data_IF_446531226309
#
_entry.id   IF_446531226309
#
_cell.length_a   1.000
_cell.length_b   1.000
_cell.length_c   1.000
_cell.angle_alpha   90.00
_cell.angle_beta   90.00
_cell.angle_gamma   90.00
#
_symmetry.space_group_name_H-M   'P 1'
#
loop_
_entity.id
_entity.type
_entity.pdbx_description
1 polymer ?
#
# COMPACT_ATOMS: atom_id res chain seq x y z
N UNK A 1 -13.33 13.99 19.10
CA UNK A 1 -14.18 13.59 17.87
C UNK A 1 -14.04 11.65 18.28
N UNK A 2 -13.05 11.28 18.18
CA UNK A 2 -12.19 10.22 18.57
C UNK A 2 -11.42 10.10 19.71
N UNK A 3 -11.00 9.48 20.46
CA UNK A 3 -9.91 8.88 21.12
C UNK A 3 -8.87 8.28 20.92
N UNK A 4 -9.13 7.42 20.36
CA UNK A 4 -7.95 6.71 19.44
C UNK A 4 -8.37 6.47 17.97
N UNK A 5 -7.52 6.30 16.80
CA UNK A 5 -7.35 5.40 16.15
C UNK A 5 -6.71 4.08 16.04
N UNK A 6 -7.10 3.13 15.61
CA UNK A 6 -6.64 1.67 15.25
C UNK A 6 -6.37 1.85 13.95
N UNK A 7 -5.01 0.74 13.63
CA UNK A 7 -4.44 0.61 12.28
C UNK A 7 -4.05 -0.50 12.66
N UNK A 8 -4.98 -1.22 11.20
CA UNK A 8 -3.99 -2.41 10.98
C UNK A 8 -3.65 -2.74 9.61
N UNK A 9 -2.77 -2.34 9.39
CA UNK A 9 -1.91 -2.65 7.94
C UNK A 9 -1.52 -4.26 7.55
N UNK A 10 -1.47 -4.71 6.19
CA UNK A 10 -1.60 -5.87 5.86
C UNK A 10 -0.37 -5.41 4.68
N UNK A 11 0.60 -6.34 5.20
CA UNK A 11 2.13 -5.96 5.02
C UNK A 11 2.52 -7.23 4.31
N UNK A 12 2.33 -6.64 2.87
CA UNK A 12 2.82 -7.97 1.67
C UNK A 12 4.32 -8.02 1.69
N UNK A 13 4.75 -9.22 0.88
CA UNK A 13 6.44 -9.01 1.00
C UNK A 13 6.67 -10.50 -0.05
N UNK A 14 7.62 -10.44 -0.77
CA UNK A 14 8.33 -11.08 -1.57
C UNK A 14 9.58 -11.90 -1.01
N UNK A 15 10.13 -13.05 -0.67
CA UNK A 15 10.99 -13.90 -0.93
C UNK A 15 11.88 -13.81 -2.00
N UNK A 16 13.71 -14.50 -2.23
CA UNK A 16 14.51 -13.99 -3.32
C UNK A 16 15.38 -15.29 -2.52
N UNK A 17 16.17 -15.45 -4.07
CA UNK A 17 17.39 -16.12 -3.82
C UNK A 17 18.20 -14.88 -3.57
N UNK A 18 19.38 -15.08 -2.23
CA UNK A 18 20.21 -14.54 -2.19
C UNK A 18 21.50 -15.29 -2.14
N UNK A 19 22.84 -14.21 -2.36
CA UNK A 19 23.87 -14.18 -3.15
C UNK A 19 24.37 -15.07 -1.28
N UNK A 20 25.87 -15.28 -1.19
CA UNK A 20 26.45 -15.36 0.35
C UNK A 20 26.93 -14.39 1.16
N UNK A 21 26.96 -12.90 0.76
CA UNK A 21 26.69 -11.44 1.27
C UNK A 21 25.33 -11.09 1.55
N UNK A 22 24.37 -12.05 0.99
CA UNK A 22 22.49 -11.77 1.37
C UNK A 22 22.25 -10.67 0.32
N UNK A 23 22.11 -10.73 -0.67
CA UNK A 23 21.75 -9.37 -1.68
C UNK A 23 21.17 -10.43 -2.54
N UNK A 24 19.88 -9.75 -3.33
CA UNK A 24 19.39 -10.62 -4.21
C UNK A 24 20.15 -11.11 -5.04
N UNK A 25 20.26 -12.61 -6.14
CA UNK A 25 20.69 -12.55 -6.62
C UNK A 25 19.60 -12.55 -8.23
N UNK A 26 20.35 -11.78 -9.54
CA UNK A 26 19.72 -11.11 -9.88
C UNK A 26 19.66 -12.28 -11.82
N UNK A 27 18.82 -12.23 -12.55
CA UNK A 27 18.80 -13.09 -13.46
C UNK A 27 18.85 -11.68 -14.84
N UNK A 28 19.60 -11.52 -15.71
CA UNK A 28 19.73 -10.94 -17.23
C UNK A 28 18.65 -11.67 -18.06
N UNK A 29 17.92 -10.81 -18.77
CA UNK A 29 16.85 -11.29 -19.87
C UNK A 29 16.72 -9.96 -20.76
N UNK A 30 16.21 -10.48 -21.85
CA UNK A 30 15.81 -9.75 -22.71
C UNK A 30 14.57 -9.45 -23.30
N UNK A 31 13.94 -8.28 -23.54
CA UNK A 31 12.73 -7.64 -24.26
C UNK A 31 13.09 -6.60 -24.83
N UNK A 32 12.50 -7.19 -26.19
CA UNK A 32 12.71 -6.30 -27.65
C UNK A 32 14.18 -5.54 -27.82
N UNK A 33 15.10 -6.48 -27.47
CA UNK A 33 16.92 -5.87 -27.58
C UNK A 33 17.21 -5.16 -26.48
N UNK A 34 16.36 -5.30 -25.74
CA UNK A 34 16.61 -4.36 -24.16
C UNK A 34 16.77 -5.56 -23.17
N UNK A 35 18.07 -5.03 -22.50
CA UNK A 35 18.44 -6.01 -21.18
C UNK A 35 17.62 -5.75 -19.98
N UNK A 36 17.43 -6.40 -19.39
CA UNK A 36 16.59 -6.14 -18.03
C UNK A 36 16.79 -6.70 -16.85
N UNK A 37 16.64 -6.86 -15.97
CA UNK A 37 17.25 -7.40 -14.29
C UNK A 37 15.82 -7.83 -13.54
N UNK A 38 15.92 -8.95 -12.87
CA UNK A 38 14.99 -9.57 -12.24
C UNK A 38 15.59 -9.86 -11.00
N UNK A 39 14.73 -10.30 -9.84
CA UNK A 39 15.00 -10.93 -8.32
C UNK A 39 14.61 -12.58 -8.66
N UNK A 40 15.53 -13.94 -8.70
CA UNK A 40 15.29 -15.26 -8.73
C UNK A 40 14.38 -15.16 -7.77
N UNK A 41 13.00 -15.38 -8.38
CA UNK A 41 11.98 -16.24 -7.15
C UNK A 41 12.07 -18.03 -6.81
N UNK A 42 11.82 -17.93 -5.41
CA UNK A 42 12.78 -19.37 -5.12
C UNK A 42 11.54 -20.39 -4.59
N UNK A 43 10.11 -20.10 -5.10
CA UNK A 43 9.09 -21.05 -5.35
C UNK A 43 8.40 -21.07 -6.15
N UNK A 44 7.20 -21.69 -6.15
CA UNK A 44 6.37 -21.59 -7.50
C UNK A 44 4.58 -21.61 -6.19
N UNK A 45 4.67 -21.03 -5.42
CA UNK A 45 3.19 -21.14 -4.28
C UNK A 45 2.96 -20.06 -5.02
N UNK A 46 1.06 -19.54 -4.54
CA UNK A 46 -0.26 -19.41 -5.21
C UNK A 46 -0.93 -18.88 -3.81
N UNK A 47 -1.69 -18.03 -3.83
CA UNK A 47 -3.01 -17.51 -2.77
C UNK A 47 -3.20 -18.98 -2.14
N UNK A 48 -2.67 -19.19 -0.77
CA UNK A 48 -3.47 -20.46 -0.23
C UNK A 48 -3.34 -21.64 -0.38
N UNK A 49 -2.14 -21.76 -1.51
CA UNK A 49 -1.91 -22.73 -2.47
C UNK A 49 -0.64 -22.98 -2.25
N UNK A 50 0.16 -23.91 -1.51
CA UNK A 50 1.08 -24.68 -1.49
C UNK A 50 2.55 -23.66 -0.99
N UNK A 51 3.43 -24.10 -1.53
CA UNK A 51 4.98 -22.83 -1.57
C UNK A 51 6.18 -23.53 -0.77
N UNK A 52 6.88 -22.60 -0.53
CA UNK A 52 8.25 -23.64 0.25
C UNK A 52 8.28 -22.05 1.09
N UNK A 53 9.34 -22.08 2.50
CA UNK A 53 9.44 -20.86 3.21
C UNK A 53 8.56 -20.46 4.06
N UNK A 54 7.39 -21.46 4.55
CA UNK A 54 6.31 -21.25 5.42
C UNK A 54 7.21 -20.59 6.97
N UNK A 55 8.19 -21.70 7.18
CA UNK A 55 8.96 -21.34 8.18
C UNK A 55 9.24 -20.20 8.28
N UNK A 56 9.74 -19.06 7.33
CA UNK A 56 10.15 -18.07 7.52
C UNK A 56 9.23 -17.19 8.19
N UNK A 57 8.17 -17.17 7.25
CA UNK A 57 6.66 -16.26 7.96
C UNK A 57 6.24 -16.79 9.61
N UNK A 58 6.35 -18.21 9.63
CA UNK A 58 6.23 -18.73 11.03
C UNK A 58 7.43 -18.41 12.02
N UNK A 59 8.35 -18.55 11.91
CA UNK A 59 9.41 -17.66 12.93
C UNK A 59 9.57 -16.34 13.15
N UNK A 60 9.54 -15.44 11.56
CA UNK A 60 8.78 -13.97 12.13
C UNK A 60 7.69 -13.84 13.25
N UNK A 61 6.65 -14.18 13.03
CA UNK A 61 5.72 -14.61 13.90
C UNK A 61 6.06 -14.84 15.26
N UNK A 62 6.44 -15.91 15.40
CA UNK A 62 7.03 -16.27 16.82
C UNK A 62 7.73 -15.21 17.53
N UNK A 63 8.96 -14.56 16.89
CA UNK A 63 9.87 -13.53 17.63
C UNK A 63 8.89 -12.27 17.96
N UNK A 64 7.91 -12.08 17.05
CA UNK A 64 7.02 -10.98 16.74
C UNK A 64 6.02 -11.16 18.07
N UNK A 65 5.57 -12.13 18.19
CA UNK A 65 4.72 -12.87 19.66
C UNK A 65 5.35 -12.61 20.94
N UNK A 66 6.56 -12.72 20.73
CA UNK A 66 7.39 -13.11 22.13
C UNK A 66 7.82 -11.67 22.31
N UNK A 67 8.01 -10.83 21.72
CA UNK A 67 7.98 -8.72 21.87
C UNK A 67 6.40 -8.72 21.89
N UNK A 68 5.67 -9.29 22.54
CA UNK A 68 4.56 -9.08 22.96
C UNK A 68 2.88 -8.42 21.75
N UNK A 69 3.86 -8.84 20.13
CA UNK A 69 3.08 -8.20 19.01
C UNK A 69 2.26 -9.51 18.38
N UNK A 70 1.01 -9.22 18.23
CA UNK A 70 0.05 -10.38 17.56
C UNK A 70 0.30 -10.24 16.34
N UNK A 71 0.16 -11.72 15.72
CA UNK A 71 -0.27 -11.97 14.25
C UNK A 71 -1.71 -12.50 14.20
N UNK A 72 -2.25 -12.24 13.00
CA UNK A 72 -3.30 -13.02 13.32
C UNK A 72 -3.36 -14.68 12.34
N UNK A 73 -3.58 -13.90 10.82
CA UNK A 73 -2.90 -15.26 9.96
C UNK A 73 -1.53 -14.85 8.89
N UNK A 74 -1.26 -16.17 8.35
CA UNK A 74 -0.19 -15.44 7.14
C UNK A 74 -0.55 -16.95 5.90
N UNK A 75 0.07 -16.35 5.07
CA UNK A 75 -0.31 -17.31 3.75
C UNK A 75 1.00 -16.80 3.03
N UNK A 76 0.82 -17.75 1.78
CA UNK A 76 1.29 -17.38 0.61
C UNK A 76 0.73 -16.57 -0.09
N UNK A 77 0.61 -15.42 -1.07
CA UNK A 77 0.70 -14.48 -1.77
C UNK A 77 -0.15 -14.91 -2.97
N UNK A 78 -0.73 -14.10 -4.03
CA UNK A 78 -1.08 -14.17 -5.31
C UNK A 78 0.06 -14.79 -6.33
N UNK A 79 1.11 -13.58 -6.01
CA UNK A 79 2.39 -14.10 -7.28
C UNK A 79 3.43 -14.85 -6.59
N UNK A 80 4.51 -15.89 -7.26
CA UNK A 80 5.33 -16.76 -6.74
C UNK A 80 6.12 -16.11 -5.82
N UNK A 81 6.49 -16.67 -4.78
CA UNK A 81 7.52 -16.55 -3.91
C UNK A 81 6.44 -14.97 -3.37
N UNK A 82 5.22 -14.54 -2.89
CA UNK A 82 4.70 -13.73 -2.49
C UNK A 82 3.93 -13.86 -1.00
N UNK A 83 4.62 -13.37 -0.19
CA UNK A 83 4.05 -13.66 1.33
C UNK A 83 3.10 -12.65 1.83
N UNK A 84 2.69 -13.02 3.20
CA UNK A 84 1.99 -12.30 3.96
C UNK A 84 1.82 -12.78 5.98
N UNK A 85 1.88 -11.93 6.11
CA UNK A 85 1.68 -12.14 7.83
C UNK A 85 0.54 -10.92 8.19
N UNK A 86 -0.67 -11.25 8.50
CA UNK A 86 -1.77 -10.23 9.60
C UNK A 86 -1.51 -9.60 10.30
N UNK A 87 -1.27 -8.64 11.11
CA UNK A 87 -0.90 -8.16 11.98
C UNK A 87 -2.37 -8.21 12.61
N UNK A 88 -2.15 -7.92 14.38
CA UNK A 88 -3.36 -7.31 15.05
C UNK A 88 -2.98 -5.92 15.19
N UNK A 89 -4.40 -5.12 14.91
CA UNK A 89 -4.02 -4.14 14.79
C UNK A 89 -4.11 -3.21 15.95
N UNK A 90 -3.29 -1.95 16.01
CA UNK A 90 -2.69 -1.32 17.02
C UNK A 90 -3.01 0.09 16.92
N UNK A 91 -3.15 1.02 18.25
CA UNK A 91 -3.41 2.39 18.05
C UNK A 91 -2.31 2.71 17.17
N UNK A 92 -2.40 4.00 16.42
CA UNK A 92 -1.83 4.10 15.24
C UNK A 92 -0.10 4.54 15.04
N UNK A 93 -0.10 4.83 16.55
CA UNK A 93 1.51 5.36 16.52
C UNK A 93 2.06 4.20 16.91
N UNK A 94 1.77 2.98 17.83
CA UNK A 94 2.39 1.68 17.79
C UNK A 94 2.50 1.02 16.96
N UNK A 95 1.40 1.21 16.03
CA UNK A 95 1.41 0.36 14.81
C UNK A 95 2.86 0.45 13.81
N UNK A 96 2.59 2.02 13.89
CA UNK A 96 3.88 2.43 13.14
C UNK A 96 5.40 2.07 13.48
N UNK A 97 5.62 2.06 14.88
CA UNK A 97 6.80 1.54 15.19
C UNK A 97 6.54 -0.37 15.01
N UNK A 98 5.63 -0.72 15.24
CA UNK A 98 5.48 -2.38 14.61
C UNK A 98 5.98 -2.48 13.71
N UNK A 99 5.12 -1.91 12.22
CA UNK A 99 5.52 -2.52 10.80
C UNK A 99 7.45 -1.57 10.54
N UNK A 100 8.12 -0.63 11.45
CA UNK A 100 9.49 -0.59 11.22
C UNK A 100 10.35 -2.18 11.92
N UNK A 101 9.66 -2.84 13.38
CA UNK A 101 9.67 -3.97 13.28
C UNK A 101 9.74 -5.34 12.84
N UNK A 102 8.41 -4.80 12.24
CA UNK A 102 8.28 -6.16 11.40
C UNK A 102 8.91 -6.41 10.15
N UNK A 103 9.05 -5.55 9.71
CA UNK A 103 9.82 -5.53 8.52
C UNK A 103 11.64 -5.83 8.44
N UNK A 104 11.46 -5.39 9.78
CA UNK A 104 13.16 -5.80 10.00
C UNK A 104 13.42 -7.20 10.31
N UNK A 105 12.22 -7.70 11.21
CA UNK A 105 12.21 -9.16 11.76
C UNK A 105 12.25 -10.47 10.37
N UNK A 106 11.39 -9.79 9.47
CA UNK A 106 11.10 -10.62 8.84
C UNK A 106 12.30 -10.32 7.62
N UNK A 107 12.68 -9.62 7.50
CA UNK A 107 14.40 -9.53 6.49
C UNK A 107 15.20 -10.04 7.84
N UNK A 108 15.44 -10.20 8.52
CA UNK A 108 16.72 -10.94 9.57
C UNK A 108 16.53 -12.39 9.64
N UNK A 109 15.24 -13.05 9.79
CA UNK A 109 14.89 -14.70 9.48
C UNK A 109 15.03 -14.51 7.74
N UNK A 110 14.39 -14.37 7.16
CA UNK A 110 15.01 -14.35 5.65
C UNK A 110 16.03 -14.74 5.56
N UNK A 111 16.77 -13.78 6.06
CA UNK A 111 18.46 -14.20 6.10
C UNK A 111 18.98 -15.06 6.36
N UNK A 112 18.50 -15.59 7.93
CA UNK A 112 18.81 -16.85 8.21
C UNK A 112 18.73 -18.14 7.27
N UNK A 113 17.95 -17.96 6.86
CA UNK A 113 17.59 -18.99 5.67
C UNK A 113 18.06 -18.91 4.40
N UNK A 114 18.88 -17.70 4.37
CA UNK A 114 19.75 -17.33 2.93
C UNK A 114 19.32 -17.14 1.68
N UNK A 115 18.24 -16.56 2.15
CA UNK A 115 16.79 -15.77 1.17
C UNK A 115 16.86 -14.14 1.70
N UNK A 116 16.77 -13.25 0.46
CA UNK A 116 16.28 -11.68 0.65
C UNK A 116 14.31 -11.63 0.47
N UNK A 117 14.33 -10.94 1.44
CA UNK A 117 12.93 -10.34 1.74
C UNK A 117 12.87 -8.88 1.10
N UNK A 118 11.76 -8.70 0.42
CA UNK A 118 11.69 -7.33 -0.50
C UNK A 118 10.23 -6.91 -0.08
N UNK A 119 10.25 -5.71 0.46
CA UNK A 119 9.05 -4.89 0.69
C UNK A 119 8.54 -3.66 -0.66
N UNK A 120 9.95 -3.91 -1.85
CA UNK A 120 9.47 -3.53 -3.30
C UNK A 120 8.04 -3.75 -3.66
N UNK A 121 7.51 -2.16 -3.88
CA UNK A 121 5.86 -2.39 -4.47
C UNK A 121 5.87 -3.30 -5.71
N UNK A 122 7.15 -3.57 -6.90
CA UNK A 122 7.13 -4.06 -7.82
C UNK A 122 8.40 -4.54 -7.91
N UNK A 123 8.77 -6.09 -7.54
CA UNK A 123 10.26 -6.61 -7.67
C UNK A 123 10.07 -7.09 -9.19
N UNK A 124 8.79 -7.07 -9.93
CA UNK A 124 9.02 -8.06 -11.45
C UNK A 124 7.54 -7.64 -12.15
N UNK A 125 8.04 -7.16 -13.13
CA UNK A 125 7.17 -6.81 -13.83
C UNK A 125 5.90 -8.30 -14.51
N UNK A 126 4.65 -7.79 -14.45
CA UNK A 126 3.26 -8.61 -15.00
C UNK A 126 2.92 -9.57 -14.42
N UNK A 127 3.52 -9.40 -12.79
CA UNK A 127 3.19 -10.33 -11.64
C UNK A 127 2.37 -9.10 -10.67
N UNK A 128 1.43 -9.77 -9.77
CA UNK A 128 1.61 -8.71 -8.64
C UNK A 128 2.31 -8.42 -7.79
N UNK A 129 1.85 -6.80 -7.47
CA UNK A 129 2.65 -6.22 -6.77
C UNK A 129 2.56 -6.35 -5.11
N UNK A 130 3.24 -5.73 -4.14
CA UNK A 130 3.32 -5.91 -3.06
C UNK A 130 2.29 -4.36 -2.13
N UNK A 131 1.18 -4.48 -1.54
CA UNK A 131 0.37 -3.58 -0.79
C UNK A 131 0.83 -3.61 0.66
N UNK A 132 0.40 -2.21 0.97
CA UNK A 132 0.47 -2.35 2.22
C UNK A 132 -1.24 -2.00 2.67
N UNK A 133 -2.05 -2.55 2.68
CA UNK A 133 -3.90 -2.21 2.36
C UNK A 133 -3.72 -1.82 4.22
N UNK A 134 -4.07 -0.53 4.15
CA UNK A 134 -4.38 0.20 5.13
C UNK A 134 -5.78 -0.40 6.14
N UNK A 135 -6.33 -0.89 7.20
CA UNK A 135 -7.69 -0.96 8.00
C UNK A 135 -7.18 0.17 8.81
N UNK A 136 -8.88 0.84 8.96
CA UNK A 136 -8.11 2.27 10.12
C UNK A 136 -10.36 2.05 10.68
N UNK A 137 -9.78 2.33 11.98
CA UNK A 137 -11.26 2.52 12.83
C UNK A 137 -10.98 3.66 13.91
N UNK A 138 -12.28 4.55 14.19
CA UNK A 138 -11.80 5.21 14.93
C UNK A 138 -12.86 5.06 16.40
N UNK A 139 -12.29 5.14 17.69
CA UNK A 139 -12.86 4.83 18.53
C UNK A 139 -13.45 6.35 19.64
N UNK A 140 -14.39 6.08 19.83
CA UNK A 140 -14.45 7.20 21.05
C UNK A 140 -15.51 6.75 22.40
N UNK A 141 -14.45 6.74 23.35
CA UNK A 141 -15.38 6.43 24.70
C UNK A 141 -14.95 4.81 24.79
N UNK A 142 -14.54 4.54 23.79
CA UNK A 142 -14.25 2.78 24.00
C UNK A 142 -15.37 1.99 22.49
N UNK A 143 -16.30 3.14 22.03
CA UNK A 143 -16.61 2.38 20.81
C UNK A 143 -16.47 2.61 19.47
N UNK A 144 -16.61 1.71 18.49
CA UNK A 144 -16.17 2.09 17.40
C UNK A 144 -17.21 3.26 16.22
N UNK A 145 -16.50 4.12 16.22
CA UNK A 145 -17.45 5.33 15.77
C UNK A 145 -18.08 5.22 14.35
N UNK A 146 -17.15 4.39 13.40
CA UNK A 146 -17.83 3.78 12.24
C UNK A 146 -19.26 2.70 12.20
N UNK A 147 -19.67 2.27 13.24
CA UNK A 147 -20.76 1.22 13.46
C UNK A 147 -21.99 2.47 13.78
N UNK A 148 -23.02 2.04 12.83
CA UNK A 148 -24.56 2.25 13.06
C UNK A 148 -25.26 1.26 12.92
N UNK A 149 -26.30 0.84 14.23
CA UNK A 149 -26.95 -0.53 14.28
C UNK A 149 -28.44 0.38 13.52
N UNK A 150 -28.45 1.49 12.62
CA UNK A 150 -29.90 1.64 12.57
C UNK A 150 -29.20 2.07 10.89
N UNK A 151 -28.48 1.94 10.66
CA UNK A 151 -27.83 1.78 8.99
C UNK A 151 -27.77 0.58 8.78
N UNK A 152 -28.55 0.17 7.01
CA UNK A 152 -28.59 -1.29 6.48
C UNK A 152 -27.22 -1.78 6.29
N UNK A 153 -26.38 -1.13 6.23
CA UNK A 153 -24.72 -1.52 5.88
C UNK A 153 -24.14 -1.13 7.07
N UNK A 154 -25.04 -1.22 8.25
CA UNK A 154 -24.10 -0.67 9.90
C UNK A 154 -22.93 0.49 9.88
N UNK A 155 -23.12 1.06 8.52
CA UNK A 155 -21.90 2.42 8.46
C UNK A 155 -22.55 3.69 8.60
N UNK A 156 -22.14 4.22 10.06
CA UNK A 156 -22.24 5.85 10.47
C UNK A 156 -21.93 6.74 9.64
N UNK A 157 -22.91 8.11 9.91
CA UNK A 157 -22.64 9.42 8.67
C UNK A 157 -20.86 9.56 9.07
N UNK A 158 -20.40 9.38 10.46
CA UNK A 158 -18.66 9.68 10.70
C UNK A 158 -18.09 8.71 9.26
N UNK A 159 -18.45 7.19 9.42
CA UNK A 159 -17.37 6.71 8.77
C UNK A 159 -17.50 6.67 7.41
N UNK A 160 -18.92 6.96 6.65
CA UNK A 160 -19.00 7.53 5.05
C UNK A 160 -18.14 9.05 4.76
N UNK A 161 -18.16 9.95 5.75
CA UNK A 161 -17.81 11.20 5.67
C UNK A 161 -15.86 11.11 5.96
N UNK A 162 -15.78 9.93 6.67
CA UNK A 162 -14.18 9.39 6.50
C UNK A 162 -13.92 9.39 5.41
N UNK A 163 -14.60 8.48 4.77
CA UNK A 163 -14.21 7.82 2.95
C UNK A 163 -14.66 8.93 2.46
N UNK A 164 -15.22 9.50 2.34
CA UNK A 164 -15.42 10.91 1.56
C UNK A 164 -13.91 12.07 1.63
N UNK A 165 -13.47 11.98 3.12
CA UNK A 165 -12.17 12.65 3.35
C UNK A 165 -10.82 11.97 2.52
N UNK A 166 -11.19 10.48 2.77
CA UNK A 166 -10.00 9.86 1.70
C UNK A 166 -10.19 10.03 0.59
N UNK A 167 -11.03 9.72 0.11
CA UNK A 167 -10.95 9.95 -1.84
C UNK A 167 -10.65 11.09 -1.85
N UNK A 168 -11.19 12.64 -1.36
CA UNK A 168 -10.98 13.77 -1.67
C UNK A 168 -9.43 14.00 -1.62
N UNK A 169 -8.71 13.49 -0.58
CA UNK A 169 -7.57 14.06 -0.09
C UNK A 169 -6.30 13.10 -0.99
N UNK A 170 -7.01 11.60 -1.18
CA UNK A 170 -5.78 10.56 -1.87
C UNK A 170 -4.76 10.92 -2.69
N UNK A 171 -5.33 12.11 -3.83
CA UNK A 171 -3.99 12.07 -4.82
C UNK A 171 -3.55 13.04 -4.15
N UNK A 172 -3.56 13.94 -3.09
CA UNK A 172 -2.47 14.55 -2.45
C UNK A 172 -1.52 14.43 -1.63
N UNK A 173 -2.14 13.21 -0.98
CA UNK A 173 -1.25 12.36 -0.26
C UNK A 173 -0.61 11.29 -0.51
N UNK A 174 -0.81 11.02 -2.03
CA UNK A 174 -0.07 9.95 -2.86
C UNK A 174 1.20 9.86 -3.02
N UNK A 175 1.97 11.07 -3.25
CA UNK A 175 3.61 10.52 -2.60
C UNK A 175 3.79 10.45 -1.85
N UNK A 176 3.43 10.48 -0.45
CA UNK A 176 4.04 9.45 0.44
C UNK A 176 3.14 8.28 0.80
N UNK A 177 2.17 8.04 0.64
CA UNK A 177 1.75 6.49 0.43
C UNK A 177 2.79 5.61 -0.55
N UNK A 178 3.09 6.34 -1.85
CA UNK A 178 3.30 5.45 -2.70
C UNK A 178 4.60 6.55 -3.28
N UNK A 179 5.86 6.28 -2.37
CA UNK A 179 6.91 7.44 -2.67
C UNK A 179 8.01 7.06 -3.51
N UNK A 180 7.79 5.75 -4.02
CA UNK A 180 9.05 5.51 -5.39
C UNK A 180 8.53 5.77 -6.70
N UNK A 181 9.26 5.84 -7.72
CA UNK A 181 8.79 5.29 -9.07
C UNK A 181 7.97 4.30 -9.05
N UNK A 182 8.79 3.12 -8.55
CA UNK A 182 8.48 1.61 -8.10
C UNK A 182 6.84 1.43 -8.25
N UNK A 183 6.48 2.22 -7.12
CA UNK A 183 5.09 2.38 -6.27
C UNK A 183 4.13 2.44 -7.43
N UNK A 184 4.35 3.37 -8.66
CA UNK A 184 3.30 3.26 -9.76
C UNK A 184 3.46 2.19 -10.65
N UNK A 185 3.95 1.15 -10.48
CA UNK A 185 4.13 0.19 -11.78
C UNK A 185 3.48 -1.17 -10.57
N UNK A 186 3.10 -1.05 -9.71
CA UNK A 186 2.21 -1.59 -8.36
C UNK A 186 0.65 -1.16 -9.24
N UNK A 187 0.25 0.29 -9.37
CA UNK A 187 -0.85 1.08 -9.05
C UNK A 187 -1.45 1.11 -10.56
N UNK A 188 -1.48 -0.43 -11.31
CA UNK A 188 -1.52 -0.29 -12.71
C UNK A 188 -3.01 -1.46 -12.64
N UNK A 189 -4.17 -1.08 -13.75
CA UNK A 189 -5.15 -2.18 -13.73
C UNK A 189 -4.78 -3.35 -13.90
N UNK A 190 -5.45 -4.36 -12.88
CA UNK A 190 -5.35 -6.15 -13.73
C UNK A 190 -4.86 -7.08 -12.63
N UNK A 191 -4.22 -6.17 -11.57
CA UNK A 191 -3.43 -6.86 -10.23
C UNK A 191 -3.44 -6.45 -9.00
N UNK A 192 -4.84 -6.54 -9.22
CA UNK A 192 -5.95 -6.28 -7.59
C UNK A 192 -5.02 -4.86 -6.70
N UNK A 193 -4.09 -4.11 -7.47
CA UNK A 193 -4.04 -2.89 -6.67
C UNK A 193 -4.80 -1.78 -7.51
N UNK A 194 -5.52 -0.84 -6.65
CA UNK A 194 -6.55 -0.06 -7.28
C UNK A 194 -5.27 1.40 -7.87
N UNK A 195 -6.06 1.80 -9.17
CA UNK A 195 -6.07 2.96 -9.94
C UNK A 195 -7.08 3.85 -9.90
N UNK A 196 -8.41 3.49 -9.24
CA UNK A 196 -9.57 4.55 -9.50
C UNK A 196 -10.03 4.54 -8.28
N UNK A 197 -9.99 5.82 -7.55
CA UNK A 197 -10.84 6.32 -6.78
C UNK A 197 -12.12 6.46 -6.78
N UNK A 198 -12.60 4.83 -5.62
CA UNK A 198 -14.14 4.92 -5.43
C UNK A 198 -13.87 3.81 -4.35
N UNK A 199 -15.13 3.83 -3.49
CA UNK A 199 -15.85 3.30 -2.85
C UNK A 199 -16.20 2.28 -2.92
N UNK A 200 -16.54 0.86 -2.10
CA UNK A 200 -17.40 -0.09 -2.20
C UNK A 200 -16.91 -1.20 -1.65
N UNK A 201 -18.43 -2.04 -0.83
CA UNK A 201 -18.30 -3.00 0.17
C UNK A 201 -17.82 -4.41 -0.47
N UNK A 202 -16.99 -4.85 0.48
CA UNK A 202 -16.33 -6.28 -0.31
C UNK A 202 -15.66 -6.31 -1.70
N UNK A 203 -15.74 -5.35 -2.53
CA UNK A 203 -14.75 -5.05 -3.68
C UNK A 203 -13.80 -4.61 -3.81
N UNK A 204 -12.64 -5.58 -4.34
CA UNK A 204 -11.20 -5.80 -4.30
C UNK A 204 -10.82 -4.71 -5.65
N UNK A 205 -11.62 -4.18 -6.49
CA UNK A 205 -11.21 -3.31 -7.56
C UNK A 205 -11.70 -2.05 -7.36
N UNK A 206 -12.22 -1.45 -6.00
CA UNK A 206 -12.20 -0.71 -4.89
C UNK A 206 -11.30 0.10 -4.07
N UNK A 207 -10.46 1.41 -4.32
CA UNK A 207 -9.48 2.01 -3.83
C UNK A 207 -9.74 1.88 -2.25
N UNK A 208 -10.85 1.96 -1.96
CA UNK A 208 -11.59 1.96 -0.37
C UNK A 208 -12.56 0.64 -0.18
N UNK A 209 -11.96 0.31 0.71
CA UNK A 209 -12.89 -0.83 0.60
C UNK A 209 -13.53 -1.09 2.26
N UNK A 210 -14.41 -1.21 2.66
CA UNK A 210 -15.21 -1.96 3.86
C UNK A 210 -15.47 -3.45 3.65
N UNK A 211 -13.99 -3.98 4.55
CA UNK A 211 -14.18 -5.68 4.29
C UNK A 211 -15.45 -5.94 4.62
N UNK A 212 -15.37 -7.47 4.44
CA UNK A 212 -17.08 -8.28 5.31
C UNK A 212 -16.02 -8.13 6.68
N UNK A 213 -17.42 -7.83 7.12
CA UNK A 213 -17.51 -7.63 8.96
C UNK A 213 -18.36 -8.09 9.47
N UNK A 214 -18.67 -8.55 10.65
CA UNK A 214 -19.76 -9.37 11.24
C UNK A 214 -20.47 -8.82 11.58
N UNK A 215 -21.81 -8.69 11.21
CA UNK A 215 -23.08 -8.05 11.96
C UNK A 215 -23.11 -7.97 12.95
N UNK A 216 -22.76 -9.22 14.23
CA UNK A 216 -22.90 -9.20 15.70
C UNK A 216 -22.16 -8.02 16.00
N UNK A 217 -20.71 -8.01 15.23
CA UNK A 217 -19.64 -7.49 16.40
C UNK A 217 -19.39 -6.09 15.95
N UNK A 218 -19.94 -5.02 16.70
CA UNK A 218 -19.51 -3.22 16.15
C UNK A 218 -18.14 -3.07 15.38
N UNK A 219 -17.21 -3.51 16.62
CA UNK A 219 -15.36 -3.55 16.80
C UNK A 219 -15.18 -4.01 15.13
N UNK A 220 -15.97 -4.92 14.58
CA UNK A 220 -15.36 -5.40 12.77
C UNK A 220 -15.32 -4.45 11.82
N UNK A 221 -16.13 -3.32 12.11
CA UNK A 221 -16.35 -2.50 10.83
C UNK A 221 -14.88 -1.50 11.09
N UNK A 222 -14.44 -1.72 9.35
CA UNK A 222 -13.32 -0.89 9.46
C UNK A 222 -13.06 -0.27 7.93
N UNK A 223 -12.36 0.65 7.50
CA UNK A 223 -12.39 0.92 6.39
C UNK A 223 -10.64 1.19 5.73
N UNK A 224 -10.34 -0.04 5.03
CA UNK A 224 -9.57 -0.15 4.22
C UNK A 224 -8.98 0.48 3.25
N UNK A 225 -7.72 0.95 3.13
CA UNK A 225 -7.32 1.99 1.86
C UNK A 225 -6.20 0.78 0.86
N UNK A 226 -6.44 1.14 0.27
CA UNK A 226 -5.49 -0.23 -0.61
C UNK A 226 -4.36 0.42 -1.31
N UNK A 227 -4.03 1.62 -1.53
CA UNK A 227 -3.13 2.05 -2.74
C UNK A 227 -1.72 1.96 -1.78
N UNK A 228 -1.62 2.74 -0.22
CA UNK A 228 -0.39 2.27 0.56
C UNK A 228 0.31 1.66 -0.22
N UNK A 229 1.97 1.26 0.11
CA UNK A 229 2.95 0.09 -0.49
C UNK A 229 3.87 0.70 0.69
N UNK A 230 4.71 -1.29 1.12
CA UNK A 230 5.23 -1.13 2.52
C UNK A 230 6.42 -0.38 2.41
N UNK A 231 6.53 -0.12 1.14
CA UNK A 231 8.19 1.14 1.11
C UNK A 231 7.74 2.64 1.76
N UNK A 232 6.92 2.51 2.20
CA UNK A 232 6.44 4.32 3.28
C UNK A 232 6.73 4.19 4.00
N UNK A 233 7.25 5.32 4.77
CA UNK A 233 7.50 5.73 5.71
C UNK A 233 5.61 5.38 6.96
N UNK A 234 5.58 4.58 7.79
CA UNK A 234 4.57 3.94 8.00
C UNK A 234 4.03 5.40 9.22
N UNK A 235 4.92 6.05 9.65
CA UNK A 235 4.37 7.06 10.33
C UNK A 235 3.67 8.20 9.85
N UNK A 236 4.20 8.80 8.36
CA UNK A 236 3.96 9.86 7.59
C UNK A 236 2.86 9.36 6.74
N UNK A 237 2.61 8.10 6.17
CA UNK A 237 1.62 7.37 5.76
C UNK A 237 0.07 7.40 6.45
N UNK A 238 0.39 7.13 8.14
CA UNK A 238 -0.70 7.04 8.94
C UNK A 238 -1.37 8.14 9.36
N UNK A 239 -0.35 9.16 9.59
CA UNK A 239 -0.92 10.70 9.55
C UNK A 239 -1.36 11.43 8.74
N UNK A 240 -0.90 11.36 7.62
CA UNK A 240 -1.80 11.52 6.19
C UNK A 240 -2.80 11.26 6.15
N UNK A 241 -3.20 9.69 6.32
CA UNK A 241 -4.14 9.07 5.96
C UNK A 241 -5.35 9.74 6.93
N UNK A 242 -4.96 9.42 8.25
CA UNK A 242 -6.03 9.78 9.47
C UNK A 242 -6.70 11.11 9.28
N UNK A 243 -5.20 12.10 8.97
CA UNK A 243 -5.94 13.78 8.51
C UNK A 243 -6.84 13.56 7.46
N UNK A 244 -6.45 12.88 6.25
CA UNK A 244 -7.22 12.95 5.24
C UNK A 244 -9.14 12.93 5.52
N UNK A 245 -9.44 11.53 6.01
CA UNK A 245 -10.14 11.07 6.64
C UNK A 245 -11.00 12.14 7.79
N UNK A 246 -10.62 11.90 8.70
CA UNK A 246 -10.71 13.41 9.80
C UNK A 246 -11.20 14.43 8.95
N UNK A 247 -10.69 15.42 8.39
CA UNK A 247 -10.86 16.12 7.28
C UNK A 247 -12.33 16.09 6.67
N UNK A 248 -12.49 15.23 6.55
CA UNK A 248 -13.65 14.70 5.84
C UNK A 248 -14.88 14.90 6.92
N UNK A 249 -14.67 14.24 7.94
CA UNK A 249 -15.63 14.20 8.95
C UNK A 249 -15.86 15.93 9.53
N UNK A 250 -14.86 16.66 9.71
CA UNK A 250 -14.72 17.41 10.47
C UNK A 250 -15.14 18.78 9.62
N UNK A 251 -14.95 18.67 8.03
CA UNK A 251 -15.76 19.28 6.95
C UNK A 251 -17.13 18.86 6.12
N UNK A 252 -17.33 17.93 6.89
CA UNK A 252 -19.11 17.31 6.97
C UNK A 252 -19.24 16.96 5.25
N UNK A 253 -18.44 16.35 4.70
CA UNK A 253 -18.11 16.29 3.48
C UNK A 253 -19.46 15.17 2.83
N UNK A 254 -19.75 14.99 1.85
CA UNK A 254 -21.45 14.78 1.45
C UNK A 254 -21.24 12.89 1.16
N UNK A 255 -21.36 12.36 2.31
CA UNK A 255 -21.07 10.66 1.97
C UNK A 255 -21.13 10.22 0.70
N UNK A 256 -19.72 9.88 0.06
CA UNK A 256 -20.10 9.24 -1.37
C UNK A 256 -21.26 7.94 -1.74
N UNK A 257 -21.76 7.59 -2.52
CA UNK A 257 -22.35 6.85 -2.96
C UNK A 257 -21.88 5.55 -3.34
N UNK A 258 -21.94 4.74 -3.44
CA UNK A 258 -21.09 3.61 -3.19
C UNK A 258 -21.24 3.26 -4.62
N UNK A 259 -20.00 2.55 -5.27
CA UNK A 259 -19.84 2.23 -6.59
C UNK A 259 -19.94 0.50 -6.95
N UNK A 260 -20.71 -0.26 -6.91
CA UNK A 260 -20.81 -1.39 -7.09
C UNK A 260 -20.84 -2.13 -8.16
N UNK A 261 -19.36 -1.91 -9.23
CA UNK A 261 -18.81 -1.90 -10.04
C UNK A 261 -17.67 -2.87 -9.87
N UNK A 262 -17.08 -3.48 -10.84
CA UNK A 262 -16.04 -3.73 -11.55
C UNK A 262 -15.13 -2.95 -12.00
N UNK A 263 -14.51 -2.12 -11.63
CA UNK A 263 -13.67 -0.40 -12.02
C UNK A 263 -13.14 -1.02 -13.06
N UNK A 264 -12.38 -2.27 -13.12
CA UNK A 264 -11.27 -2.95 -14.28
C UNK A 264 -12.14 -3.03 -15.47
N UNK A 265 -13.44 -3.17 -15.87
CA UNK A 265 -14.15 -3.62 -16.61
C UNK A 265 -14.82 -2.03 -17.32
N UNK A 266 -14.70 -1.36 -16.48
CA UNK A 266 -15.03 -0.09 -17.36
C UNK A 266 -14.70 0.92 -18.37
N UNK A 267 -15.04 1.10 -19.27
CA UNK A 267 -14.06 2.07 -20.36
C UNK A 267 -13.74 3.69 -19.15
N UNK A 268 -13.06 4.64 -19.71
CA UNK A 268 -12.68 6.15 -19.22
C UNK A 268 -14.08 6.54 -19.15
N UNK A 269 -15.11 6.45 -20.14
CA UNK A 269 -16.07 7.46 -20.53
C UNK A 269 -17.14 7.07 -19.25
N UNK A 270 -17.35 6.10 -19.55
CA UNK A 270 -18.21 5.24 -18.02
C UNK A 270 -17.80 5.91 -16.64
N UNK A 271 -16.53 5.65 -16.52
CA UNK A 271 -15.69 6.04 -14.96
C UNK A 271 -15.94 7.52 -15.36
N UNK A 272 -16.06 8.31 -15.78
CA UNK A 272 -16.21 9.83 -15.79
C UNK A 272 -17.46 10.43 -15.55
N UNK A 273 -18.33 9.43 -16.60
CA UNK A 273 -19.68 9.65 -16.18
C UNK A 273 -20.36 9.34 -14.74
N UNK A 274 -19.28 8.27 -14.36
CA UNK A 274 -20.21 8.13 -12.67
C UNK A 274 -19.41 8.77 -12.02
N UNK A 275 -18.58 9.84 -12.34
CA UNK A 275 -17.47 10.42 -11.34
C UNK A 275 -16.32 9.78 -10.49
N UNK A 276 -15.55 8.66 -11.38
CA UNK A 276 -14.93 7.54 -10.80
C UNK A 276 -13.34 9.26 -11.35
N UNK A 277 -12.62 9.15 -10.31
CA UNK A 277 -11.33 9.62 -11.38
C UNK A 277 -10.05 8.86 -10.51
N UNK A 278 -9.05 8.68 -11.22
CA UNK A 278 -7.72 8.12 -11.10
C UNK A 278 -6.61 8.52 -9.98
N UNK A 279 -6.18 7.73 -9.46
CA UNK A 279 -4.82 7.69 -9.13
C UNK A 279 -4.08 8.70 -9.87
N UNK A 280 -3.02 9.42 -8.91
CA UNK A 280 -1.90 10.16 -9.90
C UNK A 280 -1.04 8.72 -10.55
N UNK A 281 -1.12 9.04 -11.56
CA UNK A 281 -0.15 7.89 -12.77
C UNK A 281 0.96 7.53 -12.50
N UNK A 282 2.08 8.79 -12.09
CA UNK A 282 2.92 8.71 -11.67
C UNK A 282 3.61 9.55 -10.29
N UNK A 283 5.00 9.42 -9.91
CA UNK A 283 5.19 10.09 -8.72
C UNK A 283 5.62 11.59 -9.30
N UNK A 284 5.91 12.07 -10.75
CA UNK A 284 5.61 13.44 -10.88
C UNK A 284 4.62 13.57 -10.86
N UNK A 285 3.56 13.38 -11.11
CA UNK A 285 2.15 13.61 -11.19
C UNK A 285 1.64 14.27 -9.57
N UNK A 286 1.87 12.72 -8.76
CA UNK A 286 1.83 12.91 -7.34
C UNK A 286 2.12 13.76 -6.60
N UNK A 287 3.52 14.48 -6.76
CA UNK A 287 4.47 15.66 -6.14
C UNK A 287 3.93 17.07 -6.90
N UNK A 288 3.25 16.80 -7.96
CA UNK A 288 2.62 18.40 -8.32
C UNK A 288 1.07 18.71 -7.58
N UNK A 289 0.68 17.53 -6.98
CA UNK A 289 -0.49 17.32 -6.24
C UNK A 289 -0.34 17.46 -4.80
N UNK A 290 1.01 17.01 -4.62
CA UNK A 290 0.94 16.96 -2.58
C UNK A 290 1.52 18.98 -2.90
N UNK A 291 2.61 19.13 -3.98
CA UNK A 291 2.69 20.72 -3.75
C UNK A 291 1.90 21.93 -3.70
N UNK A 292 0.57 21.74 -4.75
CA UNK A 292 -0.15 22.36 -4.63
C UNK A 292 -1.53 22.40 -3.24
N UNK A 293 -1.39 21.38 -2.94
CA UNK A 293 -2.55 20.36 -1.44
C UNK A 293 -2.33 21.47 0.07
N UNK A 294 -3.10 21.51 0.14
CA UNK A 294 -3.51 21.96 1.81
C UNK A 294 -3.12 20.79 3.02
N UNK A 295 -3.84 19.66 2.78
CA UNK A 295 -3.78 18.76 3.76
C UNK A 295 -2.14 18.12 4.34
N UNK A 296 -1.59 17.95 3.63
CA UNK A 296 -0.07 17.52 3.31
C UNK A 296 1.09 18.75 4.00
N UNK A 297 0.40 19.64 3.48
CA UNK A 297 1.31 21.20 3.68
C UNK A 297 0.57 21.08 5.62
N UNK A 298 -0.39 21.24 5.64
CA UNK A 298 -1.16 21.61 7.18
C UNK A 298 -0.76 20.24 8.25
N UNK A 299 -0.40 18.97 7.70
CA UNK A 299 0.01 17.97 8.94
C UNK A 299 1.40 17.83 8.80
N UNK A 300 2.02 17.86 7.71
CA UNK A 300 3.67 17.64 7.92
C UNK A 300 4.41 19.34 7.56
N UNK A 301 4.04 20.46 7.63
CA UNK A 301 4.29 21.48 8.55
C UNK A 301 5.43 22.35 6.72
N UNK A 302 5.69 23.49 6.77
CA UNK A 302 5.86 24.18 5.27
C UNK A 302 7.16 23.22 5.14
N UNK A 303 8.15 23.53 5.89
CA UNK A 303 9.49 23.44 6.06
C UNK A 303 9.93 21.91 6.19
N UNK A 304 9.05 20.97 6.60
CA UNK A 304 9.45 19.72 6.23
C UNK A 304 8.52 19.24 4.45
N UNK A 305 7.74 19.53 4.20
CA UNK A 305 6.92 19.28 2.92
C UNK A 305 7.81 19.52 1.98
N UNK A 306 8.40 20.78 1.44
CA UNK A 306 9.13 21.25 0.94
C UNK A 306 10.99 20.15 0.96
N UNK A 307 11.22 20.29 1.96
CA UNK A 307 12.15 18.98 1.95
C UNK A 307 12.17 17.48 1.71
N UNK A 308 10.77 16.90 1.61
CA UNK A 308 10.00 16.10 1.30
C UNK A 308 10.33 15.95 -0.05
N UNK A 309 9.47 16.96 -0.84
CA UNK A 309 9.46 17.07 -2.35
C UNK A 309 10.88 17.54 -3.32
N UNK A 310 11.44 17.88 -2.58
CA UNK A 310 13.27 18.25 -2.99
C UNK A 310 13.51 16.92 -3.09
N UNK A 311 13.40 16.13 -1.77
CA UNK A 311 14.38 14.69 -1.75
C UNK A 311 13.35 13.42 -3.15
N UNK A 312 12.32 13.64 -3.10
CA UNK A 312 11.54 12.75 -4.39
C UNK A 312 11.83 13.10 -5.79
N UNK A 313 11.95 14.23 -5.89
CA UNK A 313 12.30 15.25 -6.89
C UNK A 313 13.60 14.55 -7.54
N UNK A 314 14.68 14.48 -7.14
CA UNK A 314 15.82 14.13 -6.84
C UNK A 314 15.61 12.84 -7.49
N UNK A 315 15.41 11.49 -6.64
CA UNK A 315 14.79 10.94 -6.67
C UNK A 315 14.35 10.20 -8.23
N UNK A 316 13.38 11.13 -8.85
CA UNK A 316 12.45 10.91 -10.06
C UNK A 316 13.96 11.27 -11.13
N UNK A 317 14.50 12.10 -10.88
CA UNK A 317 15.32 13.21 -11.64
C UNK A 317 16.83 11.95 -11.97
N UNK A 318 17.37 11.78 -10.89
CA UNK A 318 17.52 9.89 -11.28
C UNK A 318 17.47 8.96 -11.75
N UNK A 319 16.07 8.95 -11.99
CA UNK A 319 15.47 7.57 -12.40
C UNK A 319 15.38 8.37 -13.66
N UNK A 320 15.05 9.32 -14.41
CA UNK A 320 14.18 9.71 -15.58
C UNK A 320 16.46 9.94 -16.11
N UNK A 321 17.06 10.36 -15.43
CA UNK A 321 18.75 10.41 -16.21
C UNK A 321 18.92 8.55 -16.20
N UNK A 322 18.71 7.82 -15.89
CA UNK A 322 19.21 6.30 -15.87
C UNK A 322 18.44 5.60 -17.16
N UNK A 323 17.42 6.14 -17.32
CA UNK A 323 16.46 5.93 -18.36
C UNK A 323 16.91 6.32 -19.65
N UNK A 324 17.66 7.39 -19.94
CA UNK A 324 18.32 7.86 -21.40
C UNK A 324 17.04 8.68 -22.36
N UNK A 325 17.46 7.62 -23.06
CA UNK A 325 15.97 7.96 -24.45
C UNK A 325 14.80 7.79 -24.33
N UNK A 326 15.19 6.28 -23.21
CA UNK A 326 13.81 5.90 -22.69
C UNK A 326 12.76 6.51 -21.65
N UNK A 327 13.34 7.46 -21.25
CA UNK A 327 12.42 8.33 -20.19
C UNK A 327 11.03 8.29 -20.54
N UNK A 328 10.59 8.70 -21.79
CA UNK A 328 9.06 8.63 -22.38
C UNK A 328 8.66 7.74 -23.05
N UNK A 329 8.92 6.53 -22.87
CA UNK A 329 8.77 5.05 -23.44
C UNK A 329 7.82 4.74 -22.35
N UNK A 330 6.56 4.67 -22.76
CA UNK A 330 5.30 3.94 -22.35
C UNK A 330 5.51 2.69 -21.43
N UNK A 331 6.04 2.00 -22.28
CA UNK A 331 6.30 0.37 -21.45
C UNK A 331 7.25 0.27 -20.33
N UNK A 332 8.15 1.82 -19.63
CA UNK A 332 8.69 2.32 -18.46
C UNK A 332 7.79 2.47 -17.50
N UNK A 333 6.27 2.18 -17.65
CA UNK A 333 5.23 2.34 -16.99
C UNK A 333 4.93 0.96 -15.82
N UNK A 334 5.00 0.48 -16.75
CA UNK A 334 4.67 -1.12 -16.47
C UNK A 334 5.72 -1.85 -16.29
N UNK A 335 7.57 -2.22 -17.07
CA UNK A 335 8.58 -2.75 -16.75
C UNK A 335 9.38 -2.15 -15.97
N UNK A 336 9.88 -3.25 -15.01
CA UNK A 336 10.83 -2.85 -14.06
C UNK A 336 12.00 -2.70 -14.55
N UNK A 337 12.66 -1.18 -14.22
CA UNK A 337 14.43 -0.77 -14.76
C UNK A 337 15.22 -1.18 -14.26
N UNK A 338 16.33 -1.27 -15.31
CA UNK A 338 17.44 -1.65 -14.13
C UNK A 338 17.96 -0.87 -12.76
N UNK A 339 17.68 0.38 -12.92
CA UNK A 339 17.83 1.48 -11.70
C UNK A 339 16.94 0.94 -10.50
N UNK A 340 15.67 0.69 -10.79
CA UNK A 340 14.97 0.36 -10.03
C UNK A 340 15.68 -0.84 -8.95
N UNK A 341 16.04 -1.80 -9.88
CA UNK A 341 16.20 -3.15 -9.82
C UNK A 341 17.46 -2.94 -8.48
N UNK A 342 18.80 -2.27 -9.34
CA UNK A 342 19.88 -2.20 -8.35
C UNK A 342 19.80 -0.82 -6.99
N UNK A 343 19.08 0.06 -7.45
CA UNK A 343 19.23 1.19 -6.43
C UNK A 343 18.04 1.18 -5.53
N UNK A 344 16.56 -0.02 -5.67
CA UNK A 344 15.35 0.55 -4.89
C UNK A 344 15.55 -0.86 -4.28
N UNK A 345 15.48 -1.99 -4.75
CA UNK A 345 15.37 -3.40 -4.11
C UNK A 345 16.15 -3.88 -2.87
N UNK A 346 17.43 -3.44 -3.31
CA UNK A 346 18.08 -3.93 -1.87
C UNK A 346 18.14 -2.85 -0.64
N UNK A 347 17.07 -1.52 -0.30
CA UNK A 347 16.78 -0.97 0.60
C UNK A 347 15.21 -1.19 0.68
N UNK A 348 14.36 -1.60 -0.50
CA UNK A 348 12.66 -1.99 -0.31
C UNK A 348 12.51 -3.62 0.10
#
# INVERSE_FOLDING_TARGET
>A
MADTVYIGPELEFFLFEADEEGFPVLEEFFLDDVRYLRPIQVDKGRYFKGGRYGEVRKESQMILQEMGCRSEYDHHEVSESQHEIDLHYLPALEMADLVMLYRYIVKKVARSYGLFASFMPKPIAGINGTGMHTHQSLYSGGRNIFFDEDDPEHLSVECRRYIAGLMRYVPEITAVLNPWVNSYKRLVPGFEAPAYICFDIQNRSSLIRIPGYDQEDPDSIRVELRNPDPSSNPYLSFALQIAAGVAGISGKLEPPHMKDVDVFKLSDEEMSGMGISRLPPDLSSALSLMEEGELARSVMGETFLDHYIRAKRAHLEAYRSSLGHRCDDISMRVQVSRFEVEELLPVL
#
